data_IF_235690523019
#
_entry.id   IF_235690523019
#
_cell.length_a   1.000
_cell.length_b   1.000
_cell.length_c   1.000
_cell.angle_alpha   90.00
_cell.angle_beta   90.00
_cell.angle_gamma   90.00
#
_symmetry.space_group_name_H-M   'P 1'
#
loop_
_entity.id
_entity.type
_entity.pdbx_description
1 polymer ?
#
# COMPACT_ATOMS: atom_id res chain seq x y z
N UNK A 1 -3.55 18.74 -2.32
CA UNK A 1 -3.31 17.57 -3.17
C UNK A 1 -3.52 16.61 -2.48
N UNK A 2 -2.68 15.73 -1.61
CA UNK A 2 -3.12 14.24 -1.19
C UNK A 2 -4.08 14.33 -0.33
N UNK A 3 -4.60 15.39 0.46
CA UNK A 3 -5.95 14.85 1.13
C UNK A 3 -7.01 15.19 0.42
N UNK A 4 -6.78 15.84 -0.80
CA UNK A 4 -8.21 15.71 -1.70
C UNK A 4 -8.32 14.09 -2.64
N UNK A 5 -7.00 13.34 -2.76
CA UNK A 5 -7.00 12.05 -3.54
C UNK A 5 -7.44 11.27 -2.14
N UNK A 6 -7.04 11.39 -0.93
CA UNK A 6 -7.11 10.15 -0.06
C UNK A 6 -9.14 10.66 -0.10
N UNK A 7 -9.83 11.77 0.40
CA UNK A 7 -11.03 11.76 0.26
C UNK A 7 -12.06 11.14 -0.85
N UNK A 8 -11.03 11.38 -2.07
CA UNK A 8 -11.69 10.67 -3.21
C UNK A 8 -11.79 9.25 -3.66
N UNK A 9 -10.56 8.84 -2.70
CA UNK A 9 -10.06 7.15 -2.98
C UNK A 9 -11.25 6.96 -1.49
N UNK A 10 -11.37 7.93 -0.63
CA UNK A 10 -12.35 6.82 0.22
C UNK A 10 -13.73 6.72 -0.01
N UNK A 11 -14.07 8.02 -0.51
CA UNK A 11 -15.78 7.89 -0.99
C UNK A 11 -15.68 6.64 -2.36
N UNK A 12 -15.00 6.55 -3.00
CA UNK A 12 -14.89 5.65 -4.31
C UNK A 12 -14.92 4.18 -3.11
N UNK A 13 -14.16 3.90 -2.40
CA UNK A 13 -13.89 2.64 -1.63
C UNK A 13 -15.60 2.37 -0.98
N UNK A 14 -16.45 3.50 -0.62
CA UNK A 14 -17.80 3.43 0.05
C UNK A 14 -18.35 3.09 -0.76
N UNK A 15 -18.29 3.78 -2.41
CA UNK A 15 -19.46 3.10 -3.67
C UNK A 15 -18.95 1.61 -4.07
N UNK A 16 -17.61 1.18 -4.05
CA UNK A 16 -17.42 -0.18 -4.40
C UNK A 16 -17.22 -1.55 -3.32
N UNK A 17 -17.97 -0.75 -1.56
CA UNK A 17 -18.30 -1.80 -0.69
C UNK A 17 -19.73 -1.92 -1.21
N UNK A 18 -20.51 -0.56 -1.52
CA UNK A 18 -21.97 -0.82 -1.44
C UNK A 18 -22.34 -1.83 -2.55
N UNK A 19 -21.55 -1.42 -3.76
CA UNK A 19 -21.84 -2.28 -4.88
C UNK A 19 -21.71 -3.65 -4.67
N UNK A 20 -20.57 -4.22 -4.26
CA UNK A 20 -20.43 -5.87 -4.15
C UNK A 20 -20.97 -6.27 -3.03
N UNK A 21 -21.76 -5.60 -1.68
CA UNK A 21 -23.07 -5.84 -1.29
C UNK A 21 -24.51 -6.34 -2.18
N UNK A 22 -24.41 -5.36 -3.08
CA UNK A 22 -25.32 -5.97 -4.68
C UNK A 22 -25.46 -6.71 -5.34
N UNK A 23 -24.33 -6.54 -5.60
CA UNK A 23 -23.53 -7.70 -6.83
C UNK A 23 -22.84 -9.25 -6.49
N UNK A 24 -22.96 -9.31 -5.21
CA UNK A 24 -21.70 -9.83 -4.11
C UNK A 24 -20.49 -10.04 -4.71
N UNK A 25 -20.09 -9.62 -5.38
CA UNK A 25 -18.47 -9.71 -5.90
C UNK A 25 -17.90 -8.44 -5.12
N UNK A 26 -16.97 -9.44 -4.16
CA UNK A 26 -16.01 -8.72 -3.17
C UNK A 26 -15.16 -8.57 -4.48
N UNK A 27 -14.52 -9.10 -4.83
CA UNK A 27 -13.03 -9.07 -5.72
C UNK A 27 -12.67 -7.78 -6.13
N UNK A 28 -13.23 -6.41 -6.58
CA UNK A 28 -12.80 -5.40 -6.83
C UNK A 28 -12.49 -4.64 -5.27
N UNK A 29 -13.22 -4.59 -4.34
CA UNK A 29 -13.07 -4.28 -3.09
C UNK A 29 -11.85 -4.46 -2.43
N UNK A 30 -11.75 -6.22 -2.33
CA UNK A 30 -9.95 -6.37 -2.23
C UNK A 30 -9.05 -6.00 -2.81
N UNK A 31 -9.16 -5.68 -4.36
CA UNK A 31 -8.13 -5.55 -4.81
C UNK A 31 -7.96 -3.76 -4.79
N UNK A 32 -8.81 -2.99 -4.61
CA UNK A 32 -8.99 -1.42 -3.97
C UNK A 32 -8.22 -1.59 -2.53
N UNK A 33 -8.38 -2.06 -1.78
CA UNK A 33 -8.29 -2.11 -0.63
C UNK A 33 -6.64 -2.34 -0.44
N UNK A 34 -6.67 -3.02 -1.18
CA UNK A 34 -4.47 -3.64 -1.55
C UNK A 34 -3.71 -2.72 -2.01
N UNK A 35 -4.44 -2.08 -2.93
CA UNK A 35 -4.11 -0.72 -4.11
C UNK A 35 -3.65 0.62 -3.18
N UNK A 36 -4.61 0.90 -2.71
CA UNK A 36 -5.03 2.04 -2.46
C UNK A 36 -4.02 2.81 -1.38
N UNK A 37 -3.62 2.01 0.23
CA UNK A 37 -2.69 2.06 0.74
C UNK A 37 -1.11 2.58 0.11
N UNK A 38 -1.14 1.78 -0.65
CA UNK A 38 0.17 1.61 -1.88
C UNK A 38 0.42 3.30 -2.07
N UNK A 39 -0.82 3.59 -3.11
CA UNK A 39 -0.79 4.70 -3.37
C UNK A 39 -0.40 6.39 -2.58
N UNK A 40 -1.07 5.67 -1.41
CA UNK A 40 -1.44 7.16 -0.12
C UNK A 40 0.52 6.78 0.40
N UNK A 41 1.51 5.06 0.07
CA UNK A 41 2.74 5.18 0.37
C UNK A 41 3.80 6.09 -0.43
N UNK A 42 3.01 5.70 -2.36
CA UNK A 42 4.06 6.40 -2.75
C UNK A 42 3.67 7.95 -2.68
N UNK A 43 2.61 8.77 -2.62
CA UNK A 43 2.68 10.02 -2.75
C UNK A 43 3.23 10.66 -1.65
N UNK A 44 3.23 10.19 0.05
CA UNK A 44 3.44 10.25 0.57
C UNK A 44 5.67 10.69 0.70
N UNK A 45 5.60 9.70 -0.35
CA UNK A 45 7.11 9.82 -0.37
C UNK A 45 7.18 10.46 -1.85
N UNK A 46 6.61 10.71 -2.63
CA UNK A 46 6.90 11.42 -4.05
C UNK A 46 7.55 12.97 -3.90
N UNK A 47 7.48 13.77 -3.15
CA UNK A 47 7.18 15.49 -2.80
C UNK A 47 9.03 15.44 -2.68
N UNK A 48 9.30 14.65 -1.24
CA UNK A 48 10.70 14.40 -1.29
C UNK A 48 11.86 13.88 -2.12
N UNK A 49 10.79 13.17 -3.40
CA UNK A 49 11.84 12.29 -4.21
C UNK A 49 12.15 12.99 -5.52
N UNK A 50 11.04 14.06 -5.47
CA UNK A 50 11.27 15.15 -6.59
C UNK A 50 12.43 16.38 -6.14
N UNK A 51 12.30 16.59 -5.02
CA UNK A 51 13.69 17.45 -4.51
C UNK A 51 14.85 16.75 -4.59
N UNK A 52 15.06 15.35 -4.13
CA UNK A 52 16.22 14.95 -4.26
C UNK A 52 16.68 14.73 -6.03
N UNK A 53 15.81 14.55 -6.35
CA UNK A 53 15.97 14.73 -8.43
C UNK A 53 16.61 15.70 -8.60
N UNK A 54 15.77 17.37 -8.13
CA UNK A 54 16.24 17.95 -8.56
C UNK A 54 17.76 18.29 -8.20
N UNK A 55 18.33 18.24 -6.98
CA UNK A 55 19.42 18.02 -6.06
C UNK A 55 20.50 17.22 -6.78
N UNK A 56 20.24 16.67 -8.41
CA UNK A 56 21.34 15.75 -8.94
C UNK A 56 21.86 14.86 -8.00
N UNK A 57 21.32 13.96 -6.67
CA UNK A 57 21.95 13.29 -6.29
C UNK A 57 21.89 12.12 -7.00
N UNK A 58 22.86 11.13 -7.00
CA UNK A 58 23.04 10.01 -7.38
C UNK A 58 22.04 8.75 -7.27
N UNK A 59 21.40 8.29 -8.21
CA UNK A 59 20.46 7.63 -8.35
C UNK A 59 20.90 6.15 -7.96
N UNK A 60 21.02 5.54 -6.51
CA UNK A 60 21.31 4.31 -5.98
C UNK A 60 20.30 3.91 -5.63
N UNK A 61 19.86 2.39 -5.59
CA UNK A 61 19.19 1.76 -4.99
C UNK A 61 19.58 0.71 -3.62
N UNK A 62 18.67 1.39 -2.55
CA UNK A 62 19.21 0.42 -1.31
C UNK A 62 18.19 -0.86 -1.08
N UNK A 63 19.14 -1.85 -1.46
CA UNK A 63 18.86 -3.12 -1.73
C UNK A 63 18.50 -3.54 -0.04
N UNK A 64 19.14 -3.26 1.06
CA UNK A 64 19.02 -3.39 2.11
C UNK A 64 17.59 -2.72 2.94
N UNK A 65 17.14 -1.89 3.00
CA UNK A 65 15.78 -1.44 3.13
C UNK A 65 14.64 -1.83 2.34
N UNK A 66 14.98 -2.13 0.85
CA UNK A 66 13.86 -2.73 0.42
C UNK A 66 13.48 -4.35 0.60
N UNK A 67 14.62 -5.13 0.50
CA UNK A 67 14.36 -6.53 1.26
C UNK A 67 14.01 -6.93 2.78
N UNK A 68 14.85 -5.66 3.57
CA UNK A 68 14.13 -5.91 4.83
C UNK A 68 12.77 -4.95 5.56
N UNK A 69 12.00 -4.20 4.64
CA UNK A 69 11.35 -3.38 5.03
C UNK A 69 9.89 -3.44 4.12
N UNK A 70 10.53 -3.26 3.13
CA UNK A 70 9.15 -3.19 1.63
C UNK A 70 8.96 -5.00 1.33
N UNK A 71 9.55 -5.53 0.81
CA UNK A 71 9.69 -7.31 0.88
C UNK A 71 8.46 -8.21 1.78
N UNK A 72 8.71 -7.57 3.30
CA UNK A 72 8.12 -7.96 3.87
C UNK A 72 6.55 -7.67 4.58
N UNK A 73 6.13 -6.10 3.79
CA UNK A 73 5.24 -5.58 4.10
C UNK A 73 4.05 -5.73 2.78
N UNK A 74 4.99 -5.88 1.14
CA UNK A 74 4.41 -6.67 0.36
C UNK A 74 3.89 -7.80 0.30
N UNK A 75 4.46 -9.01 1.15
CA UNK A 75 3.87 -9.77 1.56
C UNK A 75 2.57 -9.84 2.56
N UNK A 76 2.50 -9.27 3.61
CA UNK A 76 1.46 -8.80 3.98
C UNK A 76 0.41 -8.56 3.39
N UNK A 77 0.51 -7.26 2.15
CA UNK A 77 -0.63 -7.14 1.71
C UNK A 77 -0.94 -7.86 0.41
N UNK A 78 -0.58 -8.75 -0.15
CA UNK A 78 -0.39 -10.09 -1.14
C UNK A 78 -1.39 -10.93 -0.38
N UNK A 79 -1.10 -11.24 1.09
CA UNK A 79 -2.28 -11.88 1.50
C UNK A 79 -3.88 -11.64 1.56
N UNK A 80 -4.44 -10.20 1.52
CA UNK A 80 -5.35 -10.24 1.22
C UNK A 80 -6.20 -10.84 0.27
N UNK A 81 -5.23 -10.57 -1.25
CA UNK A 81 -5.62 -11.43 -2.35
C UNK A 81 -5.53 -13.15 -2.40
N UNK A 82 -4.51 -13.54 -1.51
CA UNK A 82 -4.17 -15.11 -1.32
C UNK A 82 -4.36 -15.21 -0.15
N UNK A 83 -5.93 -15.46 0.30
CA UNK A 83 -6.14 -16.46 1.63
C UNK A 83 -5.75 -17.47 2.18
N UNK A 84 -4.80 -18.23 1.47
CA UNK A 84 -4.77 -19.80 1.46
C UNK A 84 -3.39 -20.24 2.49
N UNK A 85 -3.06 -19.41 2.72
CA UNK A 85 -1.72 -19.89 3.69
C UNK A 85 -1.88 -19.91 5.17
N UNK A 86 -2.26 -21.42 6.06
CA UNK A 86 -2.75 -21.20 7.47
C UNK A 86 -2.08 -20.66 8.35
N UNK A 87 -0.76 -20.33 8.64
CA UNK A 87 0.12 -19.94 9.97
C UNK A 87 -0.50 -18.19 9.14
N UNK A 88 -0.80 -17.64 8.56
CA UNK A 88 -0.74 -16.20 8.21
C UNK A 88 -2.12 -15.26 8.25
N UNK A 89 -3.03 -16.24 8.21
CA UNK A 89 -4.45 -15.70 8.32
C UNK A 89 -4.60 -15.25 9.72
N UNK A 90 -3.65 -16.13 11.13
CA UNK A 90 -4.07 -15.49 12.45
C UNK A 90 -3.79 -13.68 12.47
N UNK A 91 -2.27 -13.25 11.52
CA UNK A 91 -1.73 -11.94 11.49
C UNK A 91 -3.12 -10.95 10.71
N UNK A 92 -3.89 -11.17 10.10
CA UNK A 92 -5.21 -10.29 9.63
C UNK A 92 -6.26 -10.45 10.53
N UNK A 93 -6.36 -11.81 11.07
CA UNK A 93 -7.48 -12.01 12.18
C UNK A 93 -7.51 -10.82 13.34
N UNK A 94 -6.40 -10.88 13.62
CA UNK A 94 -5.72 -10.33 14.98
C UNK A 94 -6.07 -8.20 14.54
N UNK A 95 -4.97 -8.60 13.65
CA UNK A 95 -4.72 -7.06 12.99
C UNK A 95 -6.10 -6.32 12.36
N UNK A 96 -6.62 -7.08 11.82
CA UNK A 96 -7.87 -6.25 10.76
C UNK A 96 -7.22 -5.68 9.67
N UNK A 97 -8.32 -4.79 8.88
CA UNK A 97 -7.91 -4.24 7.69
C UNK A 97 -6.90 -2.85 8.75
N UNK A 98 -6.19 -2.81 9.19
CA UNK A 98 -5.28 -1.92 9.90
C UNK A 98 -3.57 -2.28 8.78
N UNK A 99 -3.81 -3.67 9.60
CA UNK A 99 -2.51 -3.80 9.42
C UNK A 99 -2.08 -3.97 8.16
N UNK A 100 -2.77 -4.67 7.04
CA UNK A 100 -2.75 -4.18 5.80
C UNK A 100 -2.90 -2.68 5.11
N UNK A 101 -3.59 -1.90 5.81
CA UNK A 101 -3.33 -0.31 5.36
C UNK A 101 -2.12 0.02 5.92
N UNK A 102 -1.33 -0.20 7.01
CA UNK A 102 -0.25 0.63 6.80
C UNK A 102 0.86 -0.58 6.56
N UNK A 103 0.74 -1.46 6.13
CA UNK A 103 1.40 -2.61 5.21
C UNK A 103 1.81 -2.07 3.92
N UNK A 104 0.72 -1.30 3.58
CA UNK A 104 0.42 -0.38 1.91
C UNK A 104 0.82 0.62 2.19
N UNK A 105 0.74 1.11 2.64
CA UNK A 105 1.54 2.50 3.19
C UNK A 105 3.26 2.43 3.15
N UNK A 106 3.21 1.59 4.33
CA UNK A 106 4.65 0.90 4.52
C UNK A 106 5.62 0.99 2.81
N UNK A 107 4.95 -0.51 2.20
CA UNK A 107 5.47 -0.16 0.98
C UNK A 107 5.66 0.38 0.16
N UNK A 108 4.54 1.39 -0.36
CA UNK A 108 4.64 2.59 -1.21
C UNK A 108 5.59 3.10 -0.60
N UNK A 109 5.91 3.72 0.78
CA UNK A 109 6.76 4.68 0.88
C UNK A 109 8.35 4.40 0.68
N UNK A 110 8.20 2.95 1.25
CA UNK A 110 10.01 2.75 1.48
C UNK A 110 10.21 2.19 -0.16
N UNK A 111 9.27 1.90 -1.50
CA UNK A 111 9.14 1.76 -2.54
C UNK A 111 10.14 2.92 -3.16
N UNK A 112 9.56 4.20 -2.59
CA UNK A 112 10.45 5.03 -3.29
C UNK A 112 11.42 5.61 -2.49
N UNK A 113 11.65 5.71 -1.24
CA UNK A 113 12.64 5.74 -0.35
C UNK A 113 14.20 4.76 -0.76
N UNK A 114 13.31 3.85 -0.94
CA UNK A 114 14.62 2.90 -1.21
C UNK A 114 15.56 3.51 -2.77
N UNK A 115 14.99 4.27 -3.36
CA UNK A 115 15.54 4.57 -4.80
C UNK A 115 17.42 5.55 -4.60
N UNK A 116 17.43 6.32 -3.31
CA UNK A 116 18.59 7.18 -2.96
C UNK A 116 18.82 7.00 -2.10
N UNK A 117 20.02 7.16 -2.13
CA UNK A 117 20.93 7.56 -0.94
C UNK A 117 21.27 9.01 -0.72
#
# INVERSE_FOLDING_TARGET
MIGFIIYWGMKYQSQLEETAKREFELFPVIIFAAIFPIVIGLLLRLPKLIIEIKENKEWTFDWVRFVAIALPSLFIITMLILPYSHPITEIILIGGPTITTIAGIVFGYVLLDSVKK
#
